data_IF_722727617365
#
_entry.id   IF_722727617365
#
_cell.length_a   1.000
_cell.length_b   1.000
_cell.length_c   1.000
_cell.angle_alpha   90.00
_cell.angle_beta   90.00
_cell.angle_gamma   90.00
#
_symmetry.space_group_name_H-M   'P 1'
#
loop_
_entity.id
_entity.type
_entity.pdbx_description
1 polymer ?
#
# COMPACT_ATOMS: atom_id res chain seq x y z
N UNK A 1 17.27 -29.88 -10.06
CA UNK A 1 16.91 -29.38 -10.71
C UNK A 1 16.06 -28.00 -10.46
N UNK A 2 16.51 -26.77 -9.65
CA UNK A 2 15.52 -25.82 -9.41
C UNK A 2 15.73 -25.12 -10.88
N UNK A 3 14.20 -24.89 -11.59
CA UNK A 3 14.39 -23.69 -12.83
C UNK A 3 14.43 -22.15 -12.34
N UNK A 4 15.64 -21.41 -12.17
CA UNK A 4 15.35 -19.96 -12.24
C UNK A 4 14.57 -19.40 -12.91
N UNK A 5 13.35 -19.03 -12.94
CA UNK A 5 12.13 -18.41 -14.34
C UNK A 5 12.94 -16.75 -14.00
N UNK A 6 13.35 -16.19 -14.89
CA UNK A 6 14.11 -15.24 -14.88
C UNK A 6 12.83 -14.29 -15.79
N UNK A 7 12.21 -13.37 -14.90
CA UNK A 7 11.45 -12.59 -15.52
C UNK A 7 11.81 -11.38 -16.43
N UNK A 8 11.45 -11.33 -17.72
CA UNK A 8 11.97 -9.85 -17.97
C UNK A 8 11.95 -9.05 -17.46
N UNK A 9 12.46 -8.38 -16.96
CA UNK A 9 12.79 -6.94 -16.36
C UNK A 9 12.55 -5.49 -16.98
N UNK A 10 11.37 -5.72 -18.09
CA UNK A 10 11.36 -5.05 -18.91
C UNK A 10 11.40 -3.64 -18.63
N UNK A 11 12.40 -2.79 -18.83
CA UNK A 11 12.47 -1.36 -18.64
C UNK A 11 11.75 -0.30 -19.34
N UNK A 12 10.55 -0.51 -18.88
CA UNK A 12 10.23 1.05 -18.88
C UNK A 12 10.41 2.26 -17.87
N UNK A 13 10.59 3.16 -18.82
CA UNK A 13 11.28 4.64 -17.88
C UNK A 13 10.80 5.37 -17.32
N UNK A 14 9.82 4.29 -16.05
CA UNK A 14 9.18 5.01 -15.00
C UNK A 14 10.12 5.19 -13.70
N UNK A 15 10.21 5.91 -13.14
CA UNK A 15 11.25 6.17 -12.05
C UNK A 15 10.85 4.81 -10.66
N UNK A 16 11.43 3.96 -10.56
CA UNK A 16 11.28 2.95 -9.87
C UNK A 16 11.56 4.08 -8.76
N UNK A 17 10.91 3.43 -7.46
CA UNK A 17 11.02 3.92 -5.98
C UNK A 17 11.75 3.06 -4.82
N UNK A 18 12.53 2.81 -4.16
CA UNK A 18 12.85 1.97 -3.00
C UNK A 18 12.40 2.54 -1.73
N UNK A 19 11.79 1.66 -0.89
CA UNK A 19 11.17 1.75 0.16
C UNK A 19 11.50 0.75 1.38
N UNK A 20 11.01 0.44 2.68
CA UNK A 20 11.39 -0.28 3.62
C UNK A 20 9.13 0.10 4.70
N UNK A 21 9.15 -1.45 4.63
CA UNK A 21 7.85 -1.69 5.04
C UNK A 21 7.88 -2.47 6.89
N UNK A 22 7.54 -1.81 7.83
CA UNK A 22 7.60 -1.89 9.06
C UNK A 22 5.93 -2.15 9.54
N UNK A 23 5.66 -3.90 10.03
CA UNK A 23 3.87 -3.80 10.20
C UNK A 23 4.08 -4.82 11.73
N UNK A 24 3.42 -4.59 12.36
CA UNK A 24 3.22 -4.81 13.77
C UNK A 24 1.49 -5.56 13.55
N UNK A 25 1.44 -7.14 14.21
CA UNK A 25 -0.04 -7.11 14.23
C UNK A 25 -0.30 -7.89 15.30
N UNK A 26 -1.27 -7.54 16.15
CA UNK A 26 -1.45 -8.23 17.62
C UNK A 26 -2.88 -8.99 17.15
N UNK A 27 -3.27 -10.03 17.39
CA UNK A 27 -4.69 -10.47 17.44
C UNK A 27 -4.72 -11.49 18.57
N UNK A 28 -5.95 -11.20 19.02
CA UNK A 28 -6.52 -11.34 20.56
C UNK A 28 -7.77 -12.55 20.02
N UNK A 29 -8.03 -13.66 19.98
CA UNK A 29 -9.26 -15.00 20.05
C UNK A 29 -10.21 -14.44 21.07
N UNK A 30 -11.33 -13.80 20.59
CA UNK A 30 -12.68 -13.68 21.30
C UNK A 30 -13.11 -15.40 21.76
N UNK A 31 -13.17 -16.01 20.66
CA UNK A 31 -14.15 -17.32 20.94
C UNK A 31 -13.44 -18.39 19.71
N UNK A 32 -13.74 -19.18 19.45
CA UNK A 32 -13.91 -20.78 18.33
C UNK A 32 -13.17 -20.00 17.28
N UNK A 33 -14.56 -19.13 16.78
CA UNK A 33 -14.58 -18.31 15.42
C UNK A 33 -14.54 -16.41 15.24
N UNK A 34 -14.40 -16.18 16.48
CA UNK A 34 -14.20 -14.63 16.00
C UNK A 34 -12.85 -14.15 16.98
N UNK A 35 -12.42 -13.15 16.08
CA UNK A 35 -11.20 -12.71 16.23
C UNK A 35 -11.22 -11.17 16.41
N UNK A 36 -9.78 -10.71 17.58
CA UNK A 36 -10.16 -9.10 17.18
C UNK A 36 -8.74 -8.69 16.83
N UNK A 37 -8.49 -7.82 15.86
CA UNK A 37 -6.95 -7.77 15.50
C UNK A 37 -6.58 -6.20 15.50
N UNK A 38 -5.23 -5.96 16.05
CA UNK A 38 -4.84 -4.42 15.96
C UNK A 38 -3.79 -4.77 14.67
N UNK A 39 -3.56 -3.87 14.47
CA UNK A 39 -2.37 -3.72 12.64
C UNK A 39 -1.55 -1.94 13.11
N UNK A 40 -0.61 -2.35 13.21
CA UNK A 40 0.82 -0.94 12.85
C UNK A 40 1.16 -0.87 11.96
N UNK A 41 1.33 -0.34 10.89
CA UNK A 41 2.44 0.24 9.54
C UNK A 41 2.84 0.99 9.58
N UNK A 42 4.74 1.14 9.33
CA UNK A 42 5.33 2.43 9.01
C UNK A 42 5.92 2.41 7.46
N UNK A 43 6.01 2.86 6.94
CA UNK A 43 6.55 2.61 5.33
C UNK A 43 7.51 4.14 4.99
N UNK A 44 8.59 3.83 4.37
CA UNK A 44 9.29 4.50 3.72
C UNK A 44 8.96 4.84 2.13
N UNK A 45 9.69 6.03 1.49
CA UNK A 45 10.12 6.20 0.00
C UNK A 45 11.27 6.75 0.04
N UNK A 46 11.33 7.44 -1.47
CA UNK A 46 12.52 8.13 -2.04
C UNK A 46 13.78 7.49 -1.36
N UNK A 47 14.27 6.05 -1.56
CA UNK A 47 15.11 4.96 -1.42
C UNK A 47 15.30 5.27 0.03
N UNK A 48 14.46 5.08 0.88
CA UNK A 48 14.16 4.76 2.46
C UNK A 48 14.56 6.35 3.28
N UNK A 49 14.40 7.34 2.34
CA UNK A 49 14.59 8.58 2.79
C UNK A 49 13.98 9.40 4.09
N UNK A 50 12.35 9.24 2.73
CA UNK A 50 11.70 10.01 3.64
C UNK A 50 10.30 8.62 4.46
N UNK A 51 10.19 8.72 5.16
CA UNK A 51 8.65 8.30 5.76
C UNK A 51 7.43 8.65 5.08
N UNK A 52 6.91 7.90 4.59
CA UNK A 52 5.95 8.04 3.57
C UNK A 52 4.35 7.69 4.49
N UNK A 53 4.50 6.71 4.99
CA UNK A 53 3.06 6.87 6.29
C UNK A 53 3.50 5.61 7.42
N UNK A 54 2.57 6.49 8.17
CA UNK A 54 2.34 5.20 9.09
C UNK A 54 1.19 5.14 9.73
N UNK A 55 0.53 4.42 10.26
CA UNK A 55 -0.99 3.63 10.36
C UNK A 55 -1.15 2.88 11.67
N UNK A 56 -2.38 3.10 12.10
CA UNK A 56 -3.48 1.94 12.76
C UNK A 56 -4.19 1.60 12.26
N UNK A 57 -4.89 0.41 12.88
CA UNK A 57 -5.77 0.07 12.22
C UNK A 57 -6.53 -1.24 13.14
N UNK A 58 -7.93 -1.67 12.91
CA UNK A 58 -8.51 -2.43 14.23
C UNK A 58 -9.16 -3.38 13.06
N UNK A 59 -9.53 -4.89 13.15
CA UNK A 59 -10.15 -5.73 12.70
C UNK A 59 -10.88 -6.38 13.43
N UNK A 60 -12.23 -6.95 13.33
CA UNK A 60 -12.75 -8.07 13.37
C UNK A 60 -12.68 -9.47 12.63
N UNK A 61 -12.29 -10.57 12.88
CA UNK A 61 -12.65 -11.41 11.85
C UNK A 61 -13.61 -12.61 12.34
N UNK A 62 -14.32 -13.17 11.56
CA UNK A 62 -15.14 -13.96 11.49
C UNK A 62 -15.12 -15.27 10.83
N UNK A 63 -14.58 -16.87 11.45
CA UNK A 63 -14.52 -17.75 10.76
C UNK A 63 -16.03 -18.39 10.43
N UNK A 64 -16.49 -17.95 9.48
CA UNK A 64 -17.74 -18.96 9.38
C UNK A 64 -16.99 -20.27 8.94
N UNK A 65 -16.14 -20.68 8.48
CA UNK A 65 -16.08 -21.91 7.91
C UNK A 65 -14.67 -22.37 8.08
N UNK A 66 -14.13 -23.37 8.13
CA UNK A 66 -12.48 -24.16 8.05
C UNK A 66 -11.85 -23.03 7.11
N UNK A 67 -12.59 -23.45 6.02
CA UNK A 67 -11.75 -22.60 4.52
C UNK A 67 -12.58 -21.46 4.29
N UNK A 68 -13.67 -21.02 5.34
CA UNK A 68 -13.56 -19.37 4.91
C UNK A 68 -13.26 -18.61 5.80
N UNK A 69 -13.19 -17.11 5.62
CA UNK A 69 -13.28 -16.12 7.00
C UNK A 69 -13.44 -15.01 6.41
N UNK A 70 -14.81 -13.99 6.84
CA UNK A 70 -15.22 -12.59 6.82
C UNK A 70 -14.54 -11.99 7.86
N UNK A 71 -13.70 -10.50 6.72
CA UNK A 71 -13.40 -9.68 7.82
C UNK A 71 -13.70 -8.30 7.98
N UNK A 72 -13.88 -7.60 8.81
CA UNK A 72 -14.30 -6.16 8.65
C UNK A 72 -13.26 -5.24 9.17
N UNK A 73 -12.72 -4.16 9.12
CA UNK A 73 -11.44 -3.45 9.32
C UNK A 73 -12.00 -1.74 9.30
N UNK A 74 -11.16 -1.58 10.18
CA UNK A 74 -11.09 0.17 10.26
C UNK A 74 -9.71 1.04 9.99
N UNK A 75 -8.55 1.53 9.41
CA UNK A 75 -7.54 1.46 9.50
C UNK A 75 -7.38 3.45 9.48
N UNK A 76 -6.66 3.77 10.65
CA UNK A 76 -6.56 5.50 10.09
C UNK A 76 -5.26 5.61 9.70
N UNK A 77 -4.99 6.28 8.77
CA UNK A 77 -3.18 6.61 8.03
C UNK A 77 -3.15 8.07 8.20
N UNK A 78 -1.73 8.06 8.55
CA UNK A 78 -1.22 9.13 8.10
C UNK A 78 -0.11 9.59 6.87
N UNK A 79 -0.27 9.81 6.02
CA UNK A 79 0.43 9.87 4.89
C UNK A 79 1.41 11.26 4.63
N UNK A 80 2.53 11.59 4.29
CA UNK A 80 3.35 12.15 3.93
C UNK A 80 3.04 12.70 2.60
N UNK A 81 2.34 13.64 2.13
CA UNK A 81 1.16 13.83 1.05
C UNK A 81 2.39 14.68 0.42
N UNK A 82 2.82 14.64 -1.32
CA UNK A 82 3.89 15.94 -1.61
C UNK A 82 2.95 16.05 -3.39
N UNK A 83 2.44 17.07 -3.30
CA UNK A 83 1.35 17.14 -4.72
C UNK A 83 2.32 18.46 -5.61
N UNK A 84 2.42 17.96 -6.73
CA UNK A 84 3.27 19.21 -7.44
C UNK A 84 2.16 19.23 -8.85
N UNK A 85 1.97 20.67 -8.86
CA UNK A 85 1.26 20.95 -10.38
C UNK A 85 2.20 21.58 -11.13
N UNK A 86 1.66 21.39 -12.26
CA UNK A 86 2.41 21.11 -13.32
C UNK A 86 2.10 22.77 -14.36
N UNK A 87 3.14 22.88 -14.88
CA UNK A 87 2.72 24.16 -15.93
C UNK A 87 1.59 23.52 -17.39
N UNK A 88 0.58 24.22 -17.26
CA UNK A 88 -0.34 23.46 -18.77
C UNK A 88 -0.37 24.76 -19.92
N UNK A 89 -1.34 24.25 -20.75
CA UNK A 89 -1.30 24.90 -21.77
C UNK A 89 -2.05 26.46 -21.55
N UNK A 90 -2.40 26.45 -20.57
CA UNK A 90 -3.47 28.25 -20.15
C UNK A 90 -2.41 29.10 -19.64
N UNK A 91 -1.24 28.49 -19.19
CA UNK A 91 0.05 29.02 -18.59
C UNK A 91 0.77 30.11 -19.11
N UNK A 92 0.21 30.71 -19.96
CA UNK A 92 0.72 31.56 -21.51
C UNK A 92 1.90 32.13 -21.31
N UNK A 93 1.52 33.37 -20.20
CA UNK A 93 2.23 34.13 -19.81
C UNK A 93 3.98 33.99 -19.66
N UNK A 94 3.94 32.50 -18.95
CA UNK A 94 5.28 31.99 -18.39
C UNK A 94 6.03 31.67 -19.91
N UNK A 95 5.27 30.91 -20.48
CA UNK A 95 5.91 30.79 -21.87
C UNK A 95 6.44 31.75 -22.64
N UNK A 96 6.03 33.22 -23.01
CA UNK A 96 6.36 33.60 -23.72
C UNK A 96 7.88 34.80 -23.20
N UNK A 97 8.26 33.92 -21.88
CA UNK A 97 9.29 34.65 -21.61
C UNK A 97 10.19 33.51 -21.73
N UNK A 98 10.02 32.43 -21.52
CA UNK A 98 10.92 31.42 -21.90
C UNK A 98 10.92 30.13 -20.88
N UNK A 99 10.98 31.02 -19.21
CA UNK A 99 10.46 30.47 -18.15
C UNK A 99 10.64 29.06 -17.68
N UNK A 100 9.21 28.69 -17.83
CA UNK A 100 9.08 27.15 -18.28
C UNK A 100 8.75 26.68 -19.59
N UNK A 101 8.38 25.30 -19.11
CA UNK A 101 7.37 24.68 -20.74
C UNK A 101 6.16 23.81 -19.89
N UNK A 102 5.87 23.30 -21.18
CA UNK A 102 4.60 22.81 -20.46
C UNK A 102 4.71 21.38 -19.68
N UNK A 103 4.50 21.02 -18.56
CA UNK A 103 5.03 19.76 -18.01
C UNK A 103 6.03 20.17 -16.78
N UNK A 104 6.24 21.26 -16.91
CA UNK A 104 7.67 21.40 -15.38
C UNK A 104 6.55 21.12 -14.28
N UNK A 105 7.06 21.24 -13.54
CA UNK A 105 6.98 21.37 -12.01
C UNK A 105 6.51 23.07 -11.68
N UNK A 106 5.20 23.33 -11.72
CA UNK A 106 5.26 24.83 -11.32
C UNK A 106 5.11 25.03 -9.82
N UNK A 107 4.29 24.06 -8.64
CA UNK A 107 4.52 24.41 -7.49
C UNK A 107 4.27 22.81 -6.67
N UNK A 108 4.73 22.96 -5.38
CA UNK A 108 5.20 21.70 -4.94
C UNK A 108 4.28 22.18 -3.40
N UNK A 109 3.54 21.07 -2.80
CA UNK A 109 3.08 21.29 -1.70
C UNK A 109 3.27 20.04 -0.94
N UNK A 110 3.97 20.20 0.42
CA UNK A 110 4.25 19.21 1.12
C UNK A 110 3.72 18.74 2.41
N UNK A 111 2.93 18.22 3.17
CA UNK A 111 2.00 18.01 4.10
C UNK A 111 1.68 16.75 4.72
N UNK A 112 1.57 16.79 6.23
CA UNK A 112 0.95 15.49 6.78
C UNK A 112 -0.73 14.90 6.57
N UNK A 113 -1.08 14.31 6.12
CA UNK A 113 -2.67 14.33 6.02
C UNK A 113 -3.34 13.20 6.60
N UNK A 114 -3.87 12.86 7.28
CA UNK A 114 -4.92 11.71 7.38
C UNK A 114 -5.76 10.88 6.57
N UNK A 115 -6.13 9.67 6.29
CA UNK A 115 -6.91 9.13 6.11
C UNK A 115 -8.06 8.18 6.79
N UNK A 116 -9.09 8.21 6.17
CA UNK A 116 -9.81 6.87 7.08
C UNK A 116 -10.19 5.77 5.84
N UNK A 117 -9.90 4.77 6.37
CA UNK A 117 -9.82 3.50 5.51
C UNK A 117 -10.95 2.59 6.23
N UNK A 118 -12.24 2.00 5.63
CA UNK A 118 -13.12 0.96 6.04
C UNK A 118 -12.43 0.14 5.05
N UNK A 119 -12.76 -1.08 5.33
CA UNK A 119 -12.62 -2.37 4.40
C UNK A 119 -13.70 -3.75 4.94
N UNK A 120 -14.24 -4.54 4.57
CA UNK A 120 -14.79 -5.85 4.61
C UNK A 120 -13.86 -6.55 3.57
N UNK A 121 -13.77 -7.62 3.74
CA UNK A 121 -13.41 -8.88 2.93
C UNK A 121 -13.51 -10.10 3.34
N UNK A 122 -13.16 -11.33 2.46
CA UNK A 122 -14.21 -12.70 2.07
C UNK A 122 -12.58 -13.40 1.77
N UNK A 123 -12.31 -13.57 2.40
CA UNK A 123 -11.32 -15.30 2.30
C UNK A 123 -11.62 -16.44 2.31
N UNK A 124 -11.33 -17.05 1.34
CA UNK A 124 -11.35 -18.39 1.19
C UNK A 124 -9.52 -19.17 1.31
N UNK A 125 -9.58 -20.29 2.16
CA UNK A 125 -7.83 -20.65 1.69
C UNK A 125 -8.54 -22.10 2.17
N UNK A 126 -7.38 -23.21 1.75
CA UNK A 126 -7.42 -24.62 1.08
C UNK A 126 -5.89 -25.28 0.80
N UNK A 127 -5.80 -26.29 1.70
CA UNK A 127 -4.11 -27.18 1.14
C UNK A 127 -5.49 -27.94 -0.10
N UNK A 128 -4.55 -27.84 -0.88
CA UNK A 128 -5.05 -28.54 -2.71
C UNK A 128 -4.07 -29.77 -3.11
N UNK A 129 -2.73 -29.22 -2.81
CA UNK A 129 -2.27 -30.21 -3.24
C UNK A 129 -0.67 -30.29 -2.44
N UNK A 130 -0.64 -31.68 -1.50
CA UNK A 130 0.33 -31.75 -0.94
C UNK A 130 0.67 -30.84 0.35
N UNK A 131 1.27 -29.82 0.78
CA UNK A 131 1.67 -28.81 2.00
C UNK A 131 1.22 -27.45 1.29
N UNK A 132 1.23 -27.46 -0.50
CA UNK A 132 0.79 -26.24 -0.90
C UNK A 132 -1.05 -26.26 -0.23
N UNK A 133 -0.75 -24.65 0.25
CA UNK A 133 -2.11 -23.77 0.40
C UNK A 133 -2.35 -22.70 -0.19
N UNK A 134 -3.43 -22.57 -0.91
CA UNK A 134 -4.02 -21.13 -2.12
C UNK A 134 -4.81 -20.61 -1.19
N UNK A 135 -4.81 -19.52 -1.07
CA UNK A 135 -6.02 -18.61 -0.95
C UNK A 135 -6.66 -17.72 -1.84
N UNK A 136 -7.68 -16.94 -1.80
CA UNK A 136 -8.03 -16.10 -2.29
C UNK A 136 -9.03 -15.00 -1.42
N UNK A 137 -8.50 -14.09 -1.65
CA UNK A 137 -9.22 -12.59 -0.84
C UNK A 137 -9.75 -11.71 -1.83
N UNK A 138 -11.19 -11.21 -1.16
CA UNK A 138 -11.76 -10.34 -1.99
C UNK A 138 -11.94 -9.20 -1.00
N UNK A 139 -11.24 -7.75 -1.39
CA UNK A 139 -11.96 -6.74 -0.37
C UNK A 139 -12.07 -5.51 -0.78
N UNK A 140 -13.47 -5.31 -0.56
CA UNK A 140 -14.26 -3.97 -0.71
C UNK A 140 -13.57 -3.42 0.25
N UNK A 141 -12.44 -2.18 0.00
CA UNK A 141 -12.37 -0.78 0.40
C UNK A 141 -12.92 0.56 0.31
N UNK A 142 -13.31 1.46 1.45
CA UNK A 142 -13.43 2.81 1.30
C UNK A 142 -12.39 3.58 1.94
N UNK A 143 -11.58 4.50 0.76
CA UNK A 143 -11.18 5.59 1.94
C UNK A 143 -11.65 6.38 1.59
N UNK A 144 -11.73 7.55 2.71
CA UNK A 144 -11.70 9.20 2.84
C UNK A 144 -10.56 9.80 3.33
N UNK A 145 -10.29 10.78 2.54
CA UNK A 145 -9.12 11.76 2.50
C UNK A 145 -10.03 13.21 3.01
N UNK A 146 -9.95 13.60 4.50
CA UNK A 146 -10.60 15.22 5.20
C UNK A 146 -10.17 16.02 3.91
N UNK A 147 -10.68 17.01 3.71
CA UNK A 147 -10.23 18.45 3.39
C UNK A 147 -9.21 18.68 4.57
N UNK A 148 -8.16 19.21 3.27
CA UNK A 148 -6.68 20.02 3.87
C UNK A 148 -6.35 21.31 3.27
N UNK A 149 -6.10 22.37 4.32
CA UNK A 149 -5.76 23.51 4.04
C UNK A 149 -4.00 23.59 4.08
N UNK A 150 -3.03 23.89 3.19
CA UNK A 150 -2.26 24.36 3.48
C UNK A 150 -2.03 25.88 3.39
N UNK A 151 -0.75 26.44 4.14
CA UNK A 151 -0.48 27.92 4.26
C UNK A 151 0.09 28.36 3.17
N UNK A 152 1.22 27.86 2.28
CA UNK A 152 1.96 28.05 1.31
C UNK A 152 2.25 26.55 0.82
N UNK A 153 2.88 27.09 -0.45
CA UNK A 153 2.90 26.00 -1.60
C UNK A 153 4.77 26.74 -2.28
N UNK A 154 5.95 25.60 -2.36
CA UNK A 154 6.66 25.84 -3.24
C UNK A 154 6.66 26.04 -4.42
N UNK A 155 6.85 27.66 -4.69
CA UNK A 155 7.11 27.68 -6.17
C UNK A 155 8.22 27.30 -7.41
N UNK A 156 8.11 26.81 -8.09
CA UNK A 156 9.26 26.15 -8.44
C UNK A 156 10.68 27.27 -9.78
N UNK A 157 9.25 27.92 -10.07
CA UNK A 157 9.70 29.37 -10.52
C UNK A 157 10.07 30.64 -10.25
N UNK A 158 9.60 30.64 -8.78
CA UNK A 158 10.78 31.80 -7.75
C UNK A 158 11.11 31.31 -6.71
N UNK A 159 11.59 29.84 -6.88
CA UNK A 159 12.56 29.49 -5.96
C UNK A 159 12.00 30.08 -4.40
N UNK A 160 10.73 29.84 -4.44
CA UNK A 160 10.21 30.89 -2.60
C UNK A 160 8.77 30.16 -2.63
N UNK A 161 8.66 30.32 -1.28
CA UNK A 161 7.02 29.81 -1.04
C UNK A 161 6.04 31.41 -1.48
N UNK A 162 4.92 31.20 -1.90
CA UNK A 162 3.89 31.61 -2.84
C UNK A 162 3.23 32.34 -1.50
N UNK A 163 3.38 32.02 -0.28
CA UNK A 163 2.65 32.85 0.87
C UNK A 163 1.23 32.72 0.73
N UNK A 164 0.71 31.77 -0.71
CA UNK A 164 -0.50 31.48 -0.73
C UNK A 164 -1.38 30.25 -0.27
N UNK A 165 -2.58 30.72 0.84
CA UNK A 165 -3.40 28.69 1.21
C UNK A 165 -4.10 28.18 -0.08
N UNK A 166 -3.25 27.24 0.07
CA UNK A 166 -4.24 26.48 -0.81
C UNK A 166 -5.33 25.08 0.16
N UNK A 167 -6.87 25.34 0.08
CA UNK A 167 -7.34 23.97 0.07
C UNK A 167 -7.76 22.85 -1.18
N UNK A 168 -7.37 21.50 -0.26
CA UNK A 168 -7.59 20.31 -1.58
C UNK A 168 -8.64 19.95 -0.88
N UNK A 169 -9.36 19.57 -0.91
CA UNK A 169 -10.75 19.41 -0.87
C UNK A 169 -11.01 17.69 -0.88
N UNK A 170 -12.04 17.91 0.14
CA UNK A 170 -11.84 15.73 0.61
C UNK A 170 -12.35 15.12 -0.45
N UNK A 171 -11.80 13.55 -0.50
CA UNK A 171 -12.05 12.92 -1.66
C UNK A 171 -12.78 11.31 -1.43
N UNK A 172 -13.67 10.77 -1.47
CA UNK A 172 -13.51 9.33 -1.49
C UNK A 172 -13.37 8.61 -1.99
N UNK A 173 -12.64 7.20 -2.22
CA UNK A 173 -12.37 6.45 -3.29
C UNK A 173 -12.96 4.92 -2.87
N UNK A 174 -13.20 4.45 -3.37
CA UNK A 174 -13.65 2.62 -3.76
C UNK A 174 -12.72 1.87 -4.42
N UNK A 175 -12.22 0.88 -3.56
CA UNK A 175 -11.36 -0.13 -4.12
C UNK A 175 -11.45 -1.21 -4.05
N UNK A 176 -11.78 -2.43 -5.21
CA UNK A 176 -11.70 -3.91 -5.02
C UNK A 176 -10.25 -4.20 -4.95
N UNK A 177 -10.10 -5.02 -3.68
CA UNK A 177 -8.48 -5.94 -3.76
C UNK A 177 -8.52 -7.15 -4.18
N UNK A 178 -8.29 -8.00 -4.78
CA UNK A 178 -8.20 -9.18 -5.40
C UNK A 178 -7.03 -9.92 -4.95
N UNK A 179 -6.70 -10.68 -4.12
CA UNK A 179 -5.39 -10.89 -3.54
C UNK A 179 -5.57 -12.73 -3.98
N UNK A 180 -4.60 -13.41 -4.95
CA UNK A 180 -4.31 -14.71 -5.01
C UNK A 180 -2.83 -14.84 -4.03
N UNK A 181 -2.93 -16.02 -3.64
CA UNK A 181 -1.60 -15.94 -2.54
C UNK A 181 -1.48 -18.20 -2.35
N UNK A 182 -0.38 -18.09 -2.80
CA UNK A 182 0.25 -19.64 -2.13
C UNK A 182 1.18 -19.48 -1.04
N UNK A 183 0.90 -20.44 -0.29
CA UNK A 183 1.72 -20.63 0.87
C UNK A 183 2.49 -22.30 0.86
N UNK A 184 3.34 -22.27 1.23
CA UNK A 184 4.06 -23.50 1.97
C UNK A 184 4.17 -24.21 2.97
N UNK A 185 3.05 -24.72 3.66
CA UNK A 185 2.53 -25.14 4.67
C UNK A 185 2.98 -26.37 4.87
N UNK A 186 3.90 -26.62 5.31
CA UNK A 186 4.58 -28.09 5.62
C UNK A 186 4.19 -28.65 7.35
N UNK A 187 4.21 -29.66 7.79
CA UNK A 187 3.48 -29.80 9.68
C UNK A 187 5.43 -30.02 9.44
N UNK A 188 5.51 -29.66 10.87
CA UNK A 188 6.98 -29.48 11.13
C UNK A 188 8.08 -28.71 11.25
N UNK A 189 7.81 -27.73 9.58
CA UNK A 189 8.66 -26.77 9.47
C UNK A 189 7.83 -25.16 10.54
N UNK A 190 9.46 -24.68 10.88
CA UNK A 190 8.84 -23.12 11.39
C UNK A 190 8.95 -22.06 10.37
N UNK A 191 9.26 -22.45 9.29
CA UNK A 191 9.45 -21.51 8.33
C UNK A 191 7.97 -21.83 7.43
N UNK A 192 7.69 -20.70 7.02
CA UNK A 192 6.45 -20.78 5.92
C UNK A 192 6.33 -19.91 4.97
N UNK A 193 7.55 -20.29 3.44
CA UNK A 193 7.13 -19.29 2.33
C UNK A 193 5.90 -18.85 1.90
N UNK A 194 5.80 -18.26 1.05
CA UNK A 194 4.60 -17.36 0.79
C UNK A 194 4.94 -16.83 -0.84
N UNK A 195 3.89 -16.28 -1.68
CA UNK A 195 3.74 -15.51 -2.98
C UNK A 195 2.20 -15.45 -3.19
N UNK A 196 2.66 -14.08 -3.61
CA UNK A 196 1.16 -13.88 -4.07
C UNK A 196 1.29 -12.32 -4.88
N UNK A 197 -0.12 -12.29 -5.41
CA UNK A 197 -0.13 -11.26 -6.40
C UNK A 197 -1.91 -10.81 -6.08
N UNK A 198 -1.89 -9.26 -5.70
CA UNK A 198 -2.87 -8.30 -5.28
C UNK A 198 -3.02 -7.02 -6.71
N UNK A 199 -4.21 -7.59 -6.89
CA UNK A 199 -4.78 -6.36 -8.02
C UNK A 199 -5.68 -5.46 -7.05
N UNK A 200 -5.79 -4.16 -7.60
CA UNK A 200 -6.33 -3.15 -7.28
C UNK A 200 -6.86 -2.34 -8.24
N UNK A 201 -8.85 -2.43 -8.11
CA UNK A 201 -9.33 -2.26 -9.13
C UNK A 201 -10.48 -1.11 -8.65
N UNK A 202 -10.41 0.51 -9.50
CA UNK A 202 -11.06 1.14 -8.94
C UNK A 202 -12.15 1.89 -10.45
N UNK A 203 -12.96 0.81 -10.82
CA UNK A 203 -13.44 1.06 -12.54
C UNK A 203 -12.90 0.31 -13.26
N UNK A 204 -11.26 0.87 -13.18
CA UNK A 204 -9.89 0.18 -13.76
C UNK A 204 -8.91 -0.34 -12.92
N UNK A 205 -8.01 -1.41 -13.52
CA UNK A 205 -7.00 -1.80 -12.80
C UNK A 205 -6.20 -0.65 -12.48
N UNK A 206 -5.64 0.22 -11.46
CA UNK A 206 -4.73 1.04 -10.99
C UNK A 206 -3.29 0.42 -10.88
N UNK A 207 -3.49 -0.68 -9.79
CA UNK A 207 -1.95 -1.22 -9.29
C UNK A 207 -2.29 -2.79 -9.61
N UNK A 208 -0.33 -2.95 -9.52
CA UNK A 208 -0.68 -4.59 -9.20
C UNK A 208 0.20 -4.74 -7.94
N UNK A 209 0.14 -5.49 -7.25
CA UNK A 209 1.58 -5.96 -6.21
C UNK A 209 1.59 -7.26 -6.37
N UNK A 210 3.04 -7.76 -5.83
CA UNK A 210 3.74 -8.75 -5.89
C UNK A 210 4.40 -8.85 -5.20
N UNK A 211 3.93 -10.08 -4.58
CA UNK A 211 4.83 -9.96 -2.71
C UNK A 211 5.50 -11.33 -3.11
N UNK A 212 6.78 -11.71 -2.67
CA UNK A 212 7.73 -12.44 -2.13
C UNK A 212 8.18 -12.61 -0.82
N UNK A 213 7.34 -13.72 0.08
CA UNK A 213 7.93 -13.59 1.34
C UNK A 213 8.11 -15.20 2.08
N UNK A 214 8.42 -14.89 3.47
CA UNK A 214 8.59 -15.28 4.41
C UNK A 214 7.99 -15.74 5.93
N UNK A 215 7.52 -16.46 6.37
CA UNK A 215 6.82 -16.35 7.97
C UNK A 215 7.74 -17.42 9.19
N UNK A 216 8.36 -16.80 9.68
CA UNK A 216 9.25 -17.30 10.77
C UNK A 216 8.00 -17.70 11.77
N UNK A 217 7.25 -18.97 12.36
CA UNK A 217 7.09 -18.93 13.60
C UNK A 217 8.22 -19.18 15.06
N UNK A 218 8.41 -18.47 15.30
CA UNK A 218 9.34 -18.41 16.79
C UNK A 218 8.54 -18.91 17.90
N UNK A 219 7.19 -19.04 17.88
CA UNK A 219 6.43 -19.49 19.23
C UNK A 219 5.02 -19.89 18.33
N UNK A 220 4.12 -20.83 19.65
CA UNK A 220 2.49 -20.50 19.64
C UNK A 220 1.95 -19.28 19.19
N UNK A 221 2.77 -18.25 19.68
CA UNK A 221 2.10 -16.58 20.03
C UNK A 221 3.16 -15.82 19.29
N UNK A 222 4.04 -16.24 18.67
CA UNK A 222 4.53 -15.08 17.92
C UNK A 222 4.94 -15.53 16.83
N UNK A 223 5.36 -14.54 15.80
CA UNK A 223 5.89 -15.05 14.59
C UNK A 223 6.41 -13.41 13.69
N UNK A 224 7.46 -13.82 12.85
CA UNK A 224 8.62 -12.94 12.32
C UNK A 224 8.30 -13.22 10.80
N UNK A 225 7.84 -11.90 9.37
CA UNK A 225 7.85 -12.45 8.60
C UNK A 225 9.04 -11.15 7.82
N UNK A 226 9.93 -11.94 6.81
CA UNK A 226 9.75 -10.54 5.67
C UNK A 226 9.43 -11.10 4.47
N UNK A 227 9.67 -10.15 3.92
CA UNK A 227 9.26 -9.82 2.18
C UNK A 227 9.42 -9.35 1.25
N UNK A 228 9.77 -9.15 0.12
CA UNK A 228 9.86 -8.20 -1.06
C UNK A 228 8.36 -8.18 -1.80
N UNK A 229 8.23 -6.57 -2.12
CA UNK A 229 7.69 -6.51 -2.45
C UNK A 229 7.36 -5.77 -3.91
N UNK A 230 6.82 -5.74 -4.99
CA UNK A 230 6.81 -5.03 -5.84
C UNK A 230 5.44 -4.71 -6.36
N UNK A 231 4.92 -3.23 -6.60
CA UNK A 231 4.02 -2.62 -6.84
C UNK A 231 4.46 -1.84 -8.09
N UNK A 232 3.52 -2.21 -8.89
CA UNK A 232 3.30 -1.60 -10.70
C UNK A 232 1.89 -0.35 -10.38
N UNK A 233 2.26 0.78 -10.84
CA UNK A 233 1.21 1.53 -10.83
C UNK A 233 0.71 1.97 -12.64
N UNK A 234 -0.67 1.66 -12.67
CA UNK A 234 -1.03 2.02 -14.62
C UNK A 234 -2.30 3.59 -14.23
N UNK A 235 -2.38 3.96 -13.19
CA UNK A 235 -3.27 5.02 -13.21
C UNK A 235 -3.03 5.84 -12.05
N UNK A 236 -2.43 6.68 -11.67
CA UNK A 236 -2.24 7.45 -11.04
C UNK A 236 -3.38 8.28 -10.34
N UNK A 237 -3.98 8.71 -9.44
CA UNK A 237 -4.62 9.52 -9.03
C UNK A 237 -4.07 11.05 -9.48
N UNK A 238 -5.63 11.76 -10.07
CA UNK A 238 -5.22 12.96 -10.70
C UNK A 238 -4.24 14.11 -10.25
N UNK A 239 -3.59 13.93 -8.72
CA UNK A 239 -2.83 14.91 -8.17
C UNK A 239 -1.34 13.91 -7.74
N UNK A 240 -1.47 12.74 -8.20
CA UNK A 240 -0.24 12.32 -7.69
C UNK A 240 0.67 10.61 -9.01
N UNK A 241 1.68 11.17 -9.29
CA UNK A 241 2.66 10.31 -10.24
C UNK A 241 3.15 9.24 -9.20
N UNK A 242 2.11 8.61 -8.43
CA UNK A 242 3.04 7.19 -7.99
C UNK A 242 3.94 6.15 -9.01
N UNK A 243 5.32 6.52 -8.34
CA UNK A 243 6.27 5.78 -9.28
C UNK A 243 6.15 4.66 -8.88
N UNK A 244 6.35 3.05 -9.64
CA UNK A 244 6.59 2.25 -9.53
C UNK A 244 7.70 2.20 -8.39
N UNK A 245 7.17 0.97 -7.08
CA UNK A 245 8.19 1.02 -5.72
C UNK A 245 8.20 -0.43 -5.46
N UNK A 246 9.52 -0.50 -5.04
CA UNK A 246 10.02 -1.85 -4.39
C UNK A 246 10.23 -1.46 -2.81
N UNK A 247 9.49 -2.53 -2.27
CA UNK A 247 9.50 -2.43 -0.98
C UNK A 247 10.42 -3.50 -0.29
N UNK A 248 10.90 -3.64 0.69
CA UNK A 248 11.93 -4.71 1.53
C UNK A 248 10.71 -4.40 2.61
N UNK A 249 10.25 -5.85 3.40
CA UNK A 249 9.32 -5.28 4.70
C UNK A 249 9.67 -6.29 5.83
N UNK A 250 9.42 -5.83 6.84
CA UNK A 250 9.54 -7.19 7.89
C UNK A 250 8.28 -6.54 9.08
N UNK A 251 7.63 -7.95 9.56
CA UNK A 251 6.50 -7.71 10.08
C UNK A 251 6.78 -8.60 11.51
N UNK A 252 5.91 -8.31 12.71
CA UNK A 252 5.43 -9.30 13.83
C UNK A 252 4.23 -9.76 14.15
N UNK A 253 4.11 -10.36 14.55
CA UNK A 253 2.80 -11.14 14.18
C UNK A 253 2.68 -11.34 16.13
N UNK A 254 1.57 -11.14 16.80
CA UNK A 254 1.32 -11.78 18.20
C UNK A 254 0.09 -12.00 17.94
N UNK A 255 0.10 -13.48 18.50
CA UNK A 255 -1.36 -14.39 18.75
C UNK A 255 -1.86 -14.52 20.15
N UNK A 256 -2.78 -14.49 20.76
CA UNK A 256 -3.21 -14.86 21.80
C UNK A 256 -4.80 -15.34 21.98
#
# INVERSE_FOLDING_TARGET
MMMLVLLPLGAAAQKDDFGLDFSLEVQKKLSKSVSLGFEGELRTRDNTKTVDRWAAGLSLDYKAYKWLKLSAGYSLLFDNNERITYFDAEDKEVWREGDAEVGDPKKCAKYWGTRHRFNVSLTMDRKIIGDFRFSIRERWQYTWRPEHTVDERWSYLDQAYDGKPKTYSGKGKHVLRTRLQVEYDRKGLAVTPYANVEFFNSMSLEKTRFHLGIDWKLSKLHSVGAFYRYQTVRTSDDDYDDPNIHMIGLSYKLKF
#
